data_IF_448119410108
#
_entry.id   IF_448119410108
#
_cell.length_a   1.000
_cell.length_b   1.000
_cell.length_c   1.000
_cell.angle_alpha   90.00
_cell.angle_beta   90.00
_cell.angle_gamma   90.00
#
_symmetry.space_group_name_H-M   'P 1'
#
loop_
_entity.id
_entity.type
_entity.pdbx_description
1 polymer ?
#
# COMPACT_ATOMS: atom_id res chain seq x y z
N UNK A 1 -7.03 -0.33 -11.38
CA UNK A 1 -7.34 0.23 -10.24
C UNK A 1 -8.74 0.72 -9.94
N UNK A 2 -9.93 0.97 -9.32
CA UNK A 2 -10.69 1.23 -9.01
C UNK A 2 -11.00 2.67 -8.35
N UNK A 3 -10.25 2.98 -7.44
CA UNK A 3 -10.28 4.02 -6.41
C UNK A 3 -8.81 4.18 -5.80
N UNK A 4 -8.50 5.59 -6.05
CA UNK A 4 -7.33 6.12 -5.05
C UNK A 4 -7.30 7.26 -4.40
N UNK A 5 -7.43 6.92 -2.76
CA UNK A 5 -8.14 7.51 -2.09
C UNK A 5 -7.14 8.73 -1.61
N UNK A 6 -5.98 8.54 -2.33
CA UNK A 6 -5.01 10.00 -1.76
C UNK A 6 -4.33 10.18 -2.56
N UNK A 7 -4.74 10.42 -3.70
CA UNK A 7 -4.42 10.96 -5.03
C UNK A 7 -3.87 12.77 -4.85
N UNK A 8 -2.70 13.28 -5.56
CA UNK A 8 -2.36 14.54 -5.55
C UNK A 8 -3.56 15.27 -6.32
N UNK A 9 -3.86 16.12 -5.97
CA UNK A 9 -4.87 17.48 -6.60
C UNK A 9 -4.67 17.66 -8.30
N UNK A 10 -3.55 17.79 -8.47
CA UNK A 10 -3.07 17.43 -9.41
C UNK A 10 -1.87 16.62 -10.24
N UNK A 11 -2.67 15.76 -10.55
CA UNK A 11 -1.42 14.53 -10.89
C UNK A 11 -1.48 14.55 -12.17
N UNK A 12 -0.06 13.88 -13.07
CA UNK A 12 0.35 14.07 -14.54
C UNK A 12 -0.46 13.04 -14.97
N UNK A 13 -1.23 12.05 -14.45
CA UNK A 13 -1.99 11.31 -14.92
C UNK A 13 -2.78 10.30 -14.41
N UNK A 14 -3.76 9.88 -14.38
CA UNK A 14 -5.09 8.94 -13.86
C UNK A 14 -3.92 7.65 -13.55
N UNK A 15 -4.38 7.28 -11.84
CA UNK A 15 -3.77 6.23 -11.31
C UNK A 15 -5.23 5.20 -11.32
N UNK A 16 -6.24 5.69 -10.93
CA UNK A 16 -7.38 4.57 -11.35
C UNK A 16 -8.48 5.36 -11.50
N UNK A 17 -10.02 4.86 -11.61
CA UNK A 17 -11.15 5.37 -12.46
C UNK A 17 -11.50 6.50 -11.52
N UNK A 18 -11.83 6.65 -10.13
CA UNK A 18 -11.98 7.70 -8.87
C UNK A 18 -10.99 8.02 -8.31
N UNK A 19 -10.57 8.74 -7.54
CA UNK A 19 -9.88 9.73 -7.21
C UNK A 19 -10.04 10.65 -6.17
N UNK A 20 -9.92 10.40 -4.78
CA UNK A 20 -10.32 11.23 -3.76
C UNK A 20 -8.64 11.94 -2.75
N UNK A 21 -8.93 13.44 -2.99
CA UNK A 21 -7.65 13.85 -2.55
C UNK A 21 -7.52 14.54 -1.61
N UNK A 22 -6.93 15.33 -0.88
CA UNK A 22 -6.32 15.90 0.36
C UNK A 22 -8.12 16.80 0.52
N UNK A 23 -8.48 17.71 -0.24
CA UNK A 23 -9.91 17.99 -0.44
C UNK A 23 -11.31 17.44 0.05
N UNK A 24 -10.82 15.82 -0.36
CA UNK A 24 -11.99 15.00 -0.10
C UNK A 24 -11.53 14.22 1.09
N UNK A 25 -10.60 14.17 1.91
CA UNK A 25 -10.34 13.38 3.12
C UNK A 25 -10.70 11.98 2.78
N UNK A 26 -9.78 11.18 1.74
CA UNK A 26 -9.99 10.02 1.47
C UNK A 26 -10.15 8.79 2.83
N UNK A 27 -9.47 9.19 4.12
CA UNK A 27 -9.96 7.97 5.09
C UNK A 27 -11.51 8.17 5.65
N UNK A 28 -12.12 9.32 5.63
CA UNK A 28 -13.31 9.54 5.60
C UNK A 28 -14.30 8.92 4.38
N UNK A 29 -13.75 8.80 3.50
CA UNK A 29 -15.24 8.70 2.43
C UNK A 29 -15.20 6.91 2.20
N UNK A 30 -16.21 6.50 1.67
CA UNK A 30 -16.47 5.41 1.16
C UNK A 30 -15.56 4.54 0.44
N UNK A 31 -14.45 3.57 0.31
CA UNK A 31 -13.98 2.73 -0.37
C UNK A 31 -15.02 2.12 -1.40
N UNK A 32 -14.67 1.58 -2.64
CA UNK A 32 -15.55 0.99 -3.03
C UNK A 32 -14.54 0.05 -4.16
N UNK A 33 -14.65 -1.26 -4.54
CA UNK A 33 -13.37 -2.15 -5.70
C UNK A 33 -12.14 -1.75 -5.26
N UNK A 34 -11.29 -2.30 -6.33
CA UNK A 34 -9.92 -2.21 -6.28
C UNK A 34 -9.39 -1.11 -5.91
N UNK A 35 -8.31 -1.12 -4.81
CA UNK A 35 -8.07 -0.09 -4.71
C UNK A 35 -6.25 0.31 -4.48
N UNK A 36 -5.85 1.72 -4.84
CA UNK A 36 -4.45 1.87 -5.19
C UNK A 36 -4.30 2.96 -3.86
N UNK A 37 -3.33 2.49 -2.85
CA UNK A 37 -2.63 3.14 -1.94
C UNK A 37 -1.80 3.77 -1.84
N UNK A 38 -1.02 4.86 -2.19
CA UNK A 38 -0.08 5.59 -2.05
C UNK A 38 0.30 6.45 -1.11
N UNK A 39 -0.13 5.99 0.47
CA UNK A 39 -0.15 7.42 1.22
C UNK A 39 1.08 8.19 1.32
N UNK A 40 0.69 9.74 1.82
CA UNK A 40 1.34 10.32 2.04
C UNK A 40 2.25 9.94 3.64
N UNK A 41 3.85 9.76 2.99
CA UNK A 41 4.68 9.12 4.39
C UNK A 41 4.10 10.41 5.58
N UNK A 42 4.51 9.91 7.00
CA UNK A 42 4.44 10.63 8.17
C UNK A 42 3.75 10.00 9.07
N UNK A 43 2.91 10.59 9.98
CA UNK A 43 2.42 10.05 11.19
C UNK A 43 0.92 9.47 10.85
N UNK A 44 0.49 9.69 9.29
CA UNK A 44 -1.14 9.08 9.13
C UNK A 44 -0.18 7.68 8.41
N UNK A 45 0.75 7.05 8.02
CA UNK A 45 0.57 6.14 7.57
C UNK A 45 -0.20 4.87 8.11
N UNK A 46 0.01 4.54 9.11
CA UNK A 46 -0.87 3.69 9.98
C UNK A 46 -2.19 3.83 10.02
N UNK A 47 -2.49 4.82 9.99
CA UNK A 47 -3.95 5.24 9.64
C UNK A 47 -4.45 4.46 8.02
N UNK A 48 -3.76 5.05 7.18
CA UNK A 48 -3.81 4.47 5.76
C UNK A 48 -3.63 2.80 5.51
N UNK A 49 -2.75 2.35 6.27
CA UNK A 49 -2.71 0.96 6.09
C UNK A 49 -4.14 0.45 7.37
N UNK A 50 -4.40 0.37 7.90
CA UNK A 50 -5.37 0.19 8.64
C UNK A 50 -6.65 0.02 8.25
N UNK A 51 -6.95 1.31 7.04
CA UNK A 51 -7.95 1.79 6.35
C UNK A 51 -7.91 0.57 5.08
N UNK A 52 -6.91 0.24 3.95
CA UNK A 52 -6.40 -0.98 3.33
C UNK A 52 -6.95 -2.12 4.00
N UNK A 53 -6.59 -2.34 5.36
CA UNK A 53 -6.78 -3.58 5.79
C UNK A 53 -8.03 -3.55 6.12
N UNK A 54 -8.83 -2.95 6.42
CA UNK A 54 -10.53 -3.24 6.90
C UNK A 54 -11.01 -3.42 5.25
N UNK A 55 -10.87 -2.33 4.48
CA UNK A 55 -11.29 -2.27 2.92
C UNK A 55 -11.16 -3.68 2.54
N UNK A 56 -9.79 -4.52 2.72
CA UNK A 56 -9.17 -5.69 2.01
C UNK A 56 -9.31 -6.36 0.54
N UNK A 57 -8.97 -5.09 -0.55
CA UNK A 57 -9.20 -4.98 -1.19
C UNK A 57 -8.47 -4.38 -2.43
N UNK A 58 -7.03 -4.02 -1.61
CA UNK A 58 -6.20 -2.87 -1.70
C UNK A 58 -4.52 -3.76 -1.94
N UNK A 59 -4.05 -2.77 -2.59
CA UNK A 59 -2.59 -2.40 -3.33
C UNK A 59 -2.49 -1.25 -2.38
N UNK A 60 -1.11 -1.26 -1.54
CA UNK A 60 -0.35 -0.20 -0.96
C UNK A 60 1.03 0.16 -1.04
N UNK A 61 1.12 0.82 -1.83
CA UNK A 61 2.77 1.09 -1.78
C UNK A 61 3.35 2.07 -0.66
N UNK A 62 4.55 1.52 0.38
CA UNK A 62 5.34 2.34 1.61
C UNK A 62 6.46 2.26 1.74
N UNK A 63 7.26 2.81 2.13
CA UNK A 63 8.54 2.20 2.90
C UNK A 63 8.19 1.13 3.75
N UNK A 64 9.62 -0.07 3.12
CA UNK A 64 9.67 -1.14 3.86
C UNK A 64 10.01 -0.90 5.14
N UNK A 65 9.21 -0.22 6.37
CA UNK A 65 10.10 0.03 7.37
C UNK A 65 8.96 -0.99 8.72
N UNK A 66 9.91 -2.08 8.73
CA UNK A 66 8.86 -3.38 9.02
C UNK A 66 8.87 -2.95 10.25
N UNK A 67 10.06 -2.22 11.37
CA UNK A 67 9.74 -2.27 12.31
C UNK A 67 8.77 -1.33 13.53
N UNK A 68 8.39 -0.35 12.95
CA UNK A 68 6.64 0.19 13.28
C UNK A 68 5.72 -0.26 13.40
N UNK A 69 5.36 0.55 14.68
CA UNK A 69 3.95 0.20 15.24
C UNK A 69 3.20 -0.09 13.84
N UNK A 70 2.46 0.42 12.88
CA UNK A 70 2.06 0.87 11.94
C UNK A 70 2.26 -0.85 10.98
N UNK A 71 3.42 -0.71 10.42
CA UNK A 71 3.78 -2.14 10.05
C UNK A 71 3.19 -3.62 10.65
N UNK A 72 3.80 -3.10 12.10
CA UNK A 72 3.60 -4.34 13.41
C UNK A 72 1.94 -4.04 13.72
N UNK A 73 1.41 -3.44 13.57
CA UNK A 73 -0.36 -3.33 13.52
C UNK A 73 -1.02 -3.98 12.60
N UNK A 74 -0.67 -3.16 11.33
CA UNK A 74 -1.55 -3.14 9.99
C UNK A 74 -0.88 -4.10 8.70
N UNK A 75 0.27 -4.48 8.48
CA UNK A 75 0.99 -5.27 7.69
C UNK A 75 0.60 -7.00 8.42
N UNK A 76 2.04 -6.89 9.23
CA UNK A 76 2.06 -8.56 9.38
C UNK A 76 0.60 -9.02 9.65
N UNK A 77 -0.52 -8.34 10.46
CA UNK A 77 -1.07 -9.36 10.96
C UNK A 77 -2.22 -9.62 9.81
N UNK A 78 -2.20 -8.39 8.81
CA UNK A 78 -3.51 -8.08 8.24
C UNK A 78 -3.24 -8.74 6.38
N UNK A 79 -1.87 -8.33 6.02
CA UNK A 79 -1.78 -8.29 4.41
C UNK A 79 -1.76 -9.86 3.91
N UNK A 80 -2.08 -10.18 3.04
CA UNK A 80 -1.87 -11.84 2.27
C UNK A 80 -0.37 -11.76 1.65
N UNK A 81 0.02 -10.80 1.51
CA UNK A 81 1.21 -11.12 0.49
C UNK A 81 2.09 -9.46 0.58
N UNK A 82 3.47 -9.76 0.33
CA UNK A 82 4.05 -8.33 -0.12
C UNK A 82 5.01 -8.41 -1.07
N UNK A 83 5.63 -7.46 -1.77
CA UNK A 83 6.66 -7.69 -2.42
C UNK A 83 7.69 -6.46 -2.44
N UNK A 84 8.63 -6.85 -2.28
CA UNK A 84 9.73 -5.96 -1.56
C UNK A 84 10.50 -5.51 -2.91
N UNK A 85 10.69 -4.01 -3.62
CA UNK A 85 11.03 -4.21 -4.22
C UNK A 85 12.88 -3.73 -4.92
N UNK A 86 13.25 -4.19 -6.05
CA UNK A 86 14.41 -4.23 -5.75
C UNK A 86 14.92 -2.62 -6.00
N UNK A 87 15.45 -2.21 -5.65
CA UNK A 87 16.23 -0.73 -5.55
C UNK A 87 15.40 0.24 -4.95
N UNK A 88 15.91 1.49 -5.37
CA UNK A 88 14.81 1.96 -4.82
C UNK A 88 13.49 3.13 -5.99
N UNK A 89 12.52 3.49 -5.41
CA UNK A 89 11.90 4.00 -6.17
C UNK A 89 12.22 5.59 -7.03
N UNK A 90 11.43 5.79 -8.10
CA UNK A 90 11.56 7.10 -8.62
C UNK A 90 10.45 7.94 -8.36
N UNK A 91 10.38 8.95 -7.65
CA UNK A 91 9.35 9.60 -7.75
C UNK A 91 8.98 10.91 -8.64
N UNK A 92 7.75 10.80 -9.12
CA UNK A 92 6.98 12.01 -10.25
C UNK A 92 6.44 13.00 -9.48
N UNK A 93 7.12 14.74 -10.18
CA UNK A 93 6.65 15.54 -9.56
C UNK A 93 5.13 15.92 -9.95
N UNK A 94 4.36 16.35 -9.67
CA UNK A 94 3.03 16.54 -10.17
C UNK A 94 2.64 16.94 -11.66
N UNK A 95 4.05 17.89 -12.17
CA UNK A 95 3.95 18.10 -14.22
C UNK A 95 4.24 16.87 -14.47
N UNK A 96 4.78 15.85 -13.92
CA UNK A 96 5.01 14.49 -14.30
C UNK A 96 7.05 14.34 -14.81
N UNK A 97 7.44 15.50 -14.22
CA UNK A 97 8.72 15.43 -14.19
C UNK A 97 9.13 14.46 -13.23
N UNK A 98 10.67 13.59 -13.48
CA UNK A 98 11.36 12.87 -12.82
C UNK A 98 11.53 13.43 -11.71
N UNK A 99 10.95 13.03 -9.96
CA UNK A 99 12.03 13.63 -9.34
C UNK A 99 13.26 12.88 -8.72
N UNK A 100 13.49 13.18 -7.02
CA UNK A 100 14.53 12.17 -6.83
C UNK A 100 14.25 10.81 -5.95
N UNK A 101 14.71 9.82 -5.76
CA UNK A 101 14.87 8.64 -5.47
C UNK A 101 14.15 8.58 -3.93
N UNK A 102 13.58 7.38 -3.72
CA UNK A 102 12.96 6.92 -2.73
C UNK A 102 14.31 6.82 -1.04
N UNK A 103 14.22 7.55 -0.15
CA UNK A 103 15.24 7.66 0.56
C UNK A 103 15.26 6.11 1.65
N UNK A 104 13.98 5.09 0.87
CA UNK A 104 14.30 3.95 2.05
C UNK A 104 13.45 2.73 0.90
N UNK A 105 14.01 1.64 1.07
CA UNK A 105 13.09 0.32 0.69
C UNK A 105 11.81 0.74 0.04
N UNK A 106 11.43 0.36 -0.65
CA UNK A 106 9.74 0.20 -0.74
C UNK A 106 8.99 -1.38 -1.01
N UNK A 107 7.71 -1.31 -0.20
CA UNK A 107 6.89 -2.59 -0.31
C UNK A 107 5.48 -2.42 -0.78
N UNK A 108 5.29 -3.16 -2.11
CA UNK A 108 4.11 -3.31 -1.68
C UNK A 108 3.38 -4.23 -0.94
N UNK A 109 2.35 -3.80 -0.93
CA UNK A 109 1.51 -4.13 0.19
C UNK A 109 0.19 -5.17 -0.38
N UNK A 110 -0.06 -6.57 -0.11
CA UNK A 110 -1.48 -6.75 -1.06
C UNK A 110 -2.38 -7.18 0.24
N UNK A 111 -3.79 -6.99 0.24
CA UNK A 111 -4.81 -7.01 1.27
C UNK A 111 -5.78 -7.29 0.31
N UNK A 112 -6.71 -8.47 0.58
CA UNK A 112 -7.31 -9.18 -0.29
C UNK A 112 -6.70 -10.25 -1.00
N UNK A 113 -7.23 -11.43 -2.12
CA UNK A 113 -6.64 -12.20 -2.38
C UNK A 113 -6.40 -11.68 -3.83
N UNK A 114 -7.09 -10.88 -4.28
CA UNK A 114 -7.05 -10.05 -5.63
C UNK A 114 -5.90 -9.98 -6.11
N UNK A 115 -5.10 -8.79 -5.16
CA UNK A 115 -3.84 -7.79 -4.66
C UNK A 115 -2.98 -9.10 -4.81
N UNK A 116 -3.31 -10.02 -3.56
CA UNK A 116 -2.39 -11.22 -3.56
C UNK A 116 -1.86 -11.86 -5.26
N UNK A 117 -3.13 -12.00 -5.50
CA UNK A 117 -2.55 -12.99 -6.98
C UNK A 117 -1.88 -12.15 -8.21
N UNK A 118 -2.02 -10.67 -7.99
CA UNK A 118 -1.43 -9.46 -8.63
C UNK A 118 0.04 -10.11 -8.62
N UNK A 119 0.40 -9.92 -7.35
CA UNK A 119 1.24 -9.44 -6.92
C UNK A 119 2.35 -10.98 -7.43
N UNK A 120 1.69 -11.85 -6.84
CA UNK A 120 2.45 -13.04 -6.95
C UNK A 120 3.01 -13.57 -8.62
N UNK A 121 2.17 -12.48 -9.56
CA UNK A 121 2.34 -12.47 -10.69
C UNK A 121 3.60 -11.66 -11.31
N UNK A 122 4.22 -11.03 -10.22
CA UNK A 122 5.16 -9.86 -10.93
C UNK A 122 6.66 -10.33 -10.72
N UNK A 123 7.50 -9.93 -11.63
CA UNK A 123 8.45 -10.36 -12.19
C UNK A 123 9.71 -10.50 -11.26
N UNK A 124 10.42 -11.79 -11.04
CA UNK A 124 11.29 -11.61 -9.49
C UNK A 124 12.56 -11.00 -10.16
N UNK A 125 12.33 -10.40 -11.17
CA UNK A 125 13.70 -9.31 -11.73
C UNK A 125 13.21 -7.67 -11.05
N UNK A 126 12.14 -7.25 -10.65
CA UNK A 126 11.80 -6.22 -9.68
C UNK A 126 11.76 -6.49 -8.43
N UNK A 127 11.96 -7.75 -8.09
CA UNK A 127 11.29 -7.47 -6.62
C UNK A 127 11.34 -9.08 -6.13
N UNK A 128 11.19 -8.88 -4.90
CA UNK A 128 10.68 -10.31 -4.06
C UNK A 128 9.45 -10.45 -3.49
N UNK A 129 8.54 -11.57 -3.99
CA UNK A 129 7.40 -12.03 -3.57
C UNK A 129 7.75 -12.54 -2.07
N UNK A 130 6.68 -12.61 -1.29
CA UNK A 130 6.62 -13.35 0.05
C UNK A 130 5.01 -13.43 0.49
N UNK A 131 4.28 -14.64 0.24
CA UNK A 131 3.35 -14.83 0.62
C UNK A 131 3.37 -14.84 2.11
N UNK A 132 2.25 -14.35 2.82
CA UNK A 132 1.92 -14.00 4.32
C UNK A 132 0.93 -14.40 4.77
N UNK A 133 0.86 -15.35 5.91
CA UNK A 133 -0.26 -16.22 6.52
C UNK A 133 -0.35 -14.82 7.72
N UNK A 134 -1.64 -14.17 7.73
CA UNK A 134 -2.23 -13.34 7.96
C UNK A 134 -2.85 -13.93 9.17
N UNK A 135 -2.38 -13.08 10.48
CA UNK A 135 -3.19 -13.77 12.12
C UNK A 135 -4.37 -13.96 12.11
N UNK A 136 -4.49 -15.23 12.11
CA UNK A 136 -6.03 -15.64 12.19
C UNK A 136 -6.37 -16.52 13.16
N UNK A 137 -7.32 -15.75 14.48
CA UNK A 137 -8.09 -16.60 15.04
C UNK A 137 -6.56 -17.00 16.30
N UNK A 138 -6.07 -16.36 17.32
CA UNK A 138 -5.14 -17.28 17.89
C UNK A 138 -3.75 -17.29 17.67
N UNK A 139 -3.47 -16.87 16.25
CA UNK A 139 -2.36 -16.87 15.29
C UNK A 139 -1.26 -16.69 16.77
N UNK A 140 0.02 -16.15 16.13
CA UNK A 140 1.65 -15.46 16.84
C UNK A 140 1.32 -14.85 18.02
N UNK A 141 0.38 -13.57 18.17
CA UNK A 141 0.03 -12.79 19.27
C UNK A 141 -0.38 -13.88 20.57
N UNK A 142 -1.65 -14.59 20.29
CA UNK A 142 -2.47 -15.16 21.21
C UNK A 142 -1.73 -15.86 22.35
N UNK A 143 -0.87 -16.38 21.93
CA UNK A 143 -0.20 -17.71 22.90
C UNK A 143 0.80 -17.13 23.57
N UNK A 144 1.50 -16.29 23.35
CA UNK A 144 1.86 -15.35 24.08
C UNK A 144 2.11 -14.54 25.69
#
# INVERSE_FOLDING_TARGET
FDLDPCSPIKRPWPTAKTHFTIEDNGLTKPWEGYVWCNPPYGPKTGEWLARCAEHNNCMALVFARTETAAFQKHVWPKARALYFLKGRVSFYHVDGRQGGTAGAPSVLIAYGQHAQNILRGLSELAGHYIANAPNIAGGWGDDK
#
